data_IF_482829382307
#
_entry.id   IF_482829382307
#
_cell.length_a   1.000
_cell.length_b   1.000
_cell.length_c   1.000
_cell.angle_alpha   90.00
_cell.angle_beta   90.00
_cell.angle_gamma   90.00
#
_symmetry.space_group_name_H-M   'P 1'
#
loop_
_entity.id
_entity.type
_entity.pdbx_description
1 polymer ?
#
# COMPACT_ATOMS: atom_id res chain seq x y z
N UNK A 1 5.02 -8.83 -31.29
CA UNK A 1 4.36 -7.80 -31.62
C UNK A 1 4.56 -6.42 -31.24
N UNK A 2 5.29 -5.88 -31.73
CA UNK A 2 5.67 -4.78 -31.02
C UNK A 2 4.45 -3.89 -30.53
N UNK A 3 4.09 -3.74 -29.38
CA UNK A 3 2.98 -3.34 -29.39
C UNK A 3 3.90 -1.78 -28.82
N UNK A 4 5.00 -0.99 -29.34
CA UNK A 4 5.24 -0.27 -28.83
C UNK A 4 5.48 1.26 -29.42
N UNK A 5 4.95 1.19 -30.33
CA UNK A 5 4.67 2.36 -31.05
C UNK A 5 2.96 2.67 -30.79
N UNK A 6 1.95 2.21 -30.60
CA UNK A 6 0.44 2.41 -30.41
C UNK A 6 0.47 3.28 -29.05
N UNK A 7 0.91 3.31 -27.77
CA UNK A 7 0.49 3.86 -26.90
C UNK A 7 2.03 4.79 -26.18
N UNK A 8 1.90 5.65 -25.95
CA UNK A 8 3.12 6.42 -24.98
C UNK A 8 2.71 6.04 -23.86
N UNK A 9 1.40 5.42 -23.11
CA UNK A 9 1.67 4.98 -21.63
C UNK A 9 2.05 3.56 -21.32
N UNK A 10 2.71 2.85 -22.34
CA UNK A 10 3.42 1.36 -22.49
C UNK A 10 4.51 1.95 -22.48
N UNK A 11 5.27 2.83 -23.12
CA UNK A 11 6.61 3.00 -22.93
C UNK A 11 7.48 2.78 -21.81
N UNK A 12 7.29 3.20 -20.72
CA UNK A 12 7.81 3.34 -19.11
C UNK A 12 8.12 1.17 -19.02
N UNK A 13 6.85 0.15 -19.29
CA UNK A 13 7.35 -0.96 -18.91
C UNK A 13 8.00 -1.70 -19.87
N UNK A 14 8.36 -1.03 -20.98
CA UNK A 14 9.60 -1.66 -22.04
C UNK A 14 10.50 -1.90 -21.42
N UNK A 15 11.08 -3.29 -21.73
CA UNK A 15 12.21 -3.49 -21.10
C UNK A 15 13.74 -2.91 -21.37
N UNK A 16 13.62 -2.79 -22.73
CA UNK A 16 14.85 -1.82 -23.29
C UNK A 16 14.65 -0.60 -22.27
N UNK A 17 13.51 -0.20 -22.05
CA UNK A 17 13.50 1.48 -21.50
C UNK A 17 14.04 1.17 -19.67
N UNK A 18 13.51 0.14 -19.54
CA UNK A 18 13.54 -0.15 -17.91
C UNK A 18 15.03 -0.16 -17.89
N UNK A 19 15.69 -0.84 -19.01
CA UNK A 19 17.09 -1.15 -18.43
C UNK A 19 18.02 -0.36 -18.64
N UNK A 20 17.65 0.87 -19.26
CA UNK A 20 18.05 2.37 -19.76
C UNK A 20 18.44 2.90 -18.81
N UNK A 21 19.55 3.17 -18.25
CA UNK A 21 20.16 3.89 -16.68
C UNK A 21 19.19 5.89 -16.91
N UNK A 22 19.43 6.03 -18.19
CA UNK A 22 18.94 7.22 -18.35
C UNK A 22 17.16 7.67 -18.51
N UNK A 23 16.62 6.43 -18.73
CA UNK A 23 14.86 6.14 -18.71
C UNK A 23 15.03 6.86 -17.86
N UNK A 24 13.93 7.93 -17.57
CA UNK A 24 12.54 8.48 -16.91
C UNK A 24 11.34 7.85 -16.91
N UNK A 25 10.57 7.53 -16.18
CA UNK A 25 9.13 7.56 -16.29
C UNK A 25 8.26 8.77 -16.32
N UNK A 26 7.42 8.20 -17.73
CA UNK A 26 7.06 9.07 -18.45
C UNK A 26 5.74 9.48 -18.98
N UNK A 27 5.31 8.17 -18.81
CA UNK A 27 3.55 7.92 -18.86
C UNK A 27 2.89 8.59 -18.02
N UNK A 28 1.38 7.61 -18.60
CA UNK A 28 -0.05 7.89 -17.98
C UNK A 28 0.43 7.45 -16.17
N UNK A 29 0.51 7.78 -15.32
CA UNK A 29 0.64 7.53 -13.58
C UNK A 29 -0.04 6.11 -13.61
N UNK A 30 -1.95 6.27 -13.62
CA UNK A 30 -2.07 4.54 -13.11
C UNK A 30 -1.50 3.60 -14.10
N UNK A 31 -1.46 3.93 -15.23
CA UNK A 31 -0.37 2.54 -15.87
C UNK A 31 0.44 2.15 -15.64
N UNK A 32 1.24 2.94 -15.65
CA UNK A 32 2.57 2.83 -15.24
C UNK A 32 2.65 2.05 -13.93
N UNK A 33 1.77 2.21 -12.30
CA UNK A 33 1.75 1.52 -11.50
C UNK A 33 0.97 0.31 -11.76
N UNK A 34 0.03 0.08 -12.93
CA UNK A 34 -0.63 -0.82 -12.74
C UNK A 34 0.43 -2.66 -13.96
N UNK A 35 1.04 -1.57 -14.66
CA UNK A 35 2.34 -2.23 -15.24
C UNK A 35 3.21 -3.09 -14.68
N UNK A 36 3.23 -2.78 -13.00
CA UNK A 36 4.28 -3.31 -12.10
C UNK A 36 4.03 -5.26 -12.33
N UNK A 37 2.65 -5.26 -12.19
CA UNK A 37 2.00 -6.14 -12.47
C UNK A 37 2.52 -7.40 -13.47
N UNK A 38 2.91 -6.68 -14.82
CA UNK A 38 3.33 -7.30 -15.83
C UNK A 38 5.01 -7.67 -15.85
N UNK A 39 5.78 -7.07 -15.46
CA UNK A 39 6.68 -7.74 -14.97
C UNK A 39 6.66 -8.83 -13.46
N UNK A 40 5.90 -8.26 -12.51
CA UNK A 40 6.19 -9.06 -11.83
C UNK A 40 5.38 -11.44 -11.99
N UNK A 41 4.65 -11.01 -13.22
CA UNK A 41 3.88 -11.77 -13.57
C UNK A 41 4.89 -12.58 -14.48
N UNK A 42 5.47 -11.90 -15.57
CA UNK A 42 6.80 -11.85 -16.58
C UNK A 42 8.11 -12.82 -15.84
N UNK A 43 8.31 -12.26 -14.60
CA UNK A 43 9.84 -12.44 -13.85
C UNK A 43 9.16 -13.95 -13.24
N UNK A 44 8.30 -14.39 -12.76
CA UNK A 44 7.78 -15.73 -12.22
C UNK A 44 7.60 -16.48 -13.43
N UNK A 45 6.67 -16.18 -14.28
CA UNK A 45 6.36 -16.92 -15.14
C UNK A 45 7.74 -17.42 -16.32
N UNK A 46 8.98 -16.76 -16.39
CA UNK A 46 10.21 -17.23 -17.52
C UNK A 46 11.13 -17.38 -16.21
N UNK A 47 11.35 -17.04 -14.92
CA UNK A 47 12.44 -17.33 -14.33
C UNK A 47 13.46 -16.65 -14.85
N UNK A 48 13.30 -15.78 -15.27
CA UNK A 48 14.62 -15.16 -16.36
C UNK A 48 15.07 -13.46 -15.43
N UNK A 49 16.55 -13.88 -15.23
CA UNK A 49 17.75 -12.76 -14.50
C UNK A 49 17.77 -11.37 -14.68
N UNK A 50 17.08 -11.13 -16.38
CA UNK A 50 17.33 -10.08 -16.94
C UNK A 50 15.62 -9.03 -16.49
N UNK A 51 14.38 -10.15 -16.37
CA UNK A 51 13.47 -9.55 -15.85
C UNK A 51 13.53 -9.67 -14.69
N UNK A 52 14.17 -10.73 -13.53
CA UNK A 52 14.56 -9.80 -12.21
C UNK A 52 14.97 -8.59 -11.91
N UNK A 53 16.06 -8.22 -12.60
CA UNK A 53 16.74 -7.11 -13.04
C UNK A 53 15.70 -5.75 -13.63
N UNK A 54 15.29 -5.61 -14.24
CA UNK A 54 14.43 -5.13 -14.80
C UNK A 54 13.04 -4.58 -13.64
N UNK A 55 12.64 -5.58 -12.95
CA UNK A 55 11.27 -5.16 -11.86
C UNK A 55 12.08 -3.99 -10.91
N UNK A 56 13.35 -4.89 -10.48
CA UNK A 56 14.02 -4.38 -9.14
C UNK A 56 14.27 -3.04 -9.75
N UNK A 57 14.73 -2.36 -10.59
CA UNK A 57 15.29 -1.10 -11.26
C UNK A 57 13.94 -0.12 -11.36
N UNK A 58 12.35 -1.12 -12.20
CA UNK A 58 11.77 -0.39 -12.33
C UNK A 58 10.90 0.18 -10.94
N UNK A 59 10.73 -0.70 -9.81
CA UNK A 59 10.04 -0.43 -8.27
C UNK A 59 11.24 1.09 -7.69
N UNK A 60 12.57 0.44 -8.13
CA UNK A 60 13.05 1.80 -7.26
C UNK A 60 12.79 3.67 -7.89
N UNK A 61 12.58 3.23 -9.40
CA UNK A 61 12.25 4.56 -10.46
C UNK A 61 10.28 4.61 -9.66
N UNK A 62 9.53 3.79 -9.17
CA UNK A 62 8.37 3.27 -8.66
C UNK A 62 7.92 4.67 -7.37
N UNK A 63 9.08 4.19 -6.72
CA UNK A 63 9.32 5.04 -5.38
C UNK A 63 9.65 6.47 -5.61
N UNK A 64 10.14 6.65 -6.52
CA UNK A 64 10.37 8.41 -6.84
C UNK A 64 8.94 8.98 -7.72
N UNK A 65 8.13 7.96 -7.82
CA UNK A 65 6.80 8.54 -8.63
C UNK A 65 5.79 8.22 -7.47
N UNK A 66 6.22 8.32 -6.63
CA UNK A 66 5.30 8.36 -5.02
C UNK A 66 5.49 9.16 -3.71
N UNK A 67 4.61 9.74 -3.45
CA UNK A 67 4.96 11.00 -2.24
C UNK A 67 4.65 10.14 -0.89
N UNK A 68 5.40 10.92 0.51
CA UNK A 68 5.66 10.51 1.29
C UNK A 68 4.16 9.69 2.03
N UNK A 69 3.11 9.98 1.61
CA UNK A 69 2.29 9.29 1.87
C UNK A 69 2.05 8.51 1.50
N UNK A 70 2.69 7.75 0.30
CA UNK A 70 2.17 6.87 -0.57
C UNK A 70 1.20 7.07 -1.94
N UNK A 71 0.98 8.80 -1.83
CA UNK A 71 0.58 9.01 -2.81
C UNK A 71 1.25 9.08 -4.28
N UNK A 72 0.59 8.12 -4.94
CA UNK A 72 1.43 7.61 -6.40
C UNK A 72 0.36 8.90 -7.40
N UNK A 73 2.06 9.53 -8.35
CA UNK A 73 1.77 10.57 -9.08
C UNK A 73 0.41 10.11 -10.25
N UNK A 74 -0.64 10.88 -10.28
CA UNK A 74 -1.55 10.31 -11.15
C UNK A 74 -2.36 11.49 -11.92
N UNK A 75 -1.79 12.81 -12.06
CA UNK A 75 -1.67 14.18 -12.46
C UNK A 75 -1.46 13.96 -14.29
N UNK A 76 -2.35 12.96 -14.90
CA UNK A 76 -2.43 12.66 -15.78
C UNK A 76 -0.76 11.75 -16.20
N UNK A 77 -0.12 12.66 -16.11
CA UNK A 77 1.63 12.03 -17.01
C UNK A 77 2.16 12.24 -15.81
N UNK A 78 3.29 11.11 -15.65
CA UNK A 78 4.65 11.07 -14.68
C UNK A 78 5.62 12.49 -15.31
N UNK A 79 5.69 12.86 -16.87
CA UNK A 79 6.78 13.65 -17.12
C UNK A 79 8.01 13.68 -16.95
N UNK A 80 8.38 12.46 -16.29
CA UNK A 80 9.74 12.80 -15.75
C UNK A 80 10.00 13.31 -14.69
N UNK A 81 8.83 13.84 -13.84
CA UNK A 81 8.84 14.12 -12.54
C UNK A 81 8.58 13.28 -11.58
N UNK A 82 9.57 13.67 -10.06
CA UNK A 82 10.16 13.05 -8.72
C UNK A 82 8.61 13.46 -8.57
N UNK A 83 8.20 12.59 -7.23
CA UNK A 83 7.12 13.11 -6.51
C UNK A 83 7.71 13.98 -5.18
N UNK A 84 6.88 14.95 -4.88
CA UNK A 84 6.70 15.90 -3.67
C UNK A 84 5.58 16.29 -3.36
N UNK A 85 5.46 16.05 -1.87
CA UNK A 85 4.46 16.71 -1.01
C UNK A 85 3.46 18.39 -1.71
N UNK A 86 4.14 19.15 -2.47
CA UNK A 86 3.75 20.17 -2.48
C UNK A 86 2.82 20.13 -4.08
N UNK A 87 4.27 19.81 -5.15
CA UNK A 87 3.60 19.71 -6.47
C UNK A 87 2.78 18.59 -7.30
N UNK A 88 2.99 17.21 -6.46
CA UNK A 88 2.32 15.89 -6.71
C UNK A 88 1.05 15.71 -6.51
N UNK A 89 0.06 16.04 -7.44
CA UNK A 89 -1.00 15.56 -7.55
C UNK A 89 -1.07 13.79 -7.59
N UNK A 90 -1.40 13.67 -6.56
CA UNK A 90 -1.86 11.77 -6.59
C UNK A 90 -3.37 11.52 -7.16
N UNK A 91 -3.38 10.82 -7.81
CA UNK A 91 -4.77 10.42 -8.16
C UNK A 91 -5.21 8.58 -7.18
N UNK A 92 -6.48 8.64 -7.19
CA UNK A 92 -7.41 7.38 -6.30
C UNK A 92 -6.80 6.34 -7.21
N UNK A 93 -6.83 6.59 -8.50
CA UNK A 93 -6.90 5.46 -9.50
C UNK A 93 -5.27 5.05 -9.22
N UNK A 94 -4.25 5.65 -9.23
CA UNK A 94 -3.29 5.81 -8.88
C UNK A 94 -2.74 4.89 -7.86
N UNK A 95 -3.37 5.56 -6.58
CA UNK A 95 -3.44 4.38 -5.56
C UNK A 95 -3.80 3.46 -5.52
N UNK A 96 -4.95 2.84 -6.10
CA UNK A 96 -5.58 1.13 -6.31
C UNK A 96 -4.44 0.46 -7.23
N UNK A 97 -3.85 1.28 -8.34
CA UNK A 97 -3.33 0.25 -9.27
C UNK A 97 -1.85 0.13 -8.52
N UNK A 98 -1.55 0.88 -7.39
CA UNK A 98 0.10 0.62 -7.06
C UNK A 98 -0.12 -0.21 -5.85
N UNK A 99 -1.60 0.10 -5.37
CA UNK A 99 -1.74 -1.06 -3.76
C UNK A 99 -1.78 -2.19 -4.58
N UNK A 100 -2.47 -2.43 -5.54
CA UNK A 100 -2.93 -4.38 -6.14
C UNK A 100 -1.67 -4.87 -6.38
N UNK A 101 -1.03 -3.50 -7.34
CA UNK A 101 0.59 -4.34 -7.55
C UNK A 101 1.43 -4.66 -6.73
N UNK A 102 1.36 -3.93 -5.47
CA UNK A 102 2.74 -4.14 -4.38
C UNK A 102 1.74 -5.50 -3.17
N UNK A 103 -0.12 -5.68 -3.73
CA UNK A 103 -0.46 -6.72 -3.00
C UNK A 103 0.54 -7.93 -3.62
N UNK A 104 -0.10 -7.99 -5.13
CA UNK A 104 1.15 -9.39 -5.97
C UNK A 104 2.17 -9.19 -5.33
N UNK A 105 3.06 -8.40 -5.58
CA UNK A 105 4.40 -8.29 -5.57
C UNK A 105 4.60 -9.11 -3.60
N UNK A 106 3.96 -8.80 -2.98
CA UNK A 106 4.08 -9.27 -1.57
C UNK A 106 3.11 -10.57 -1.52
N UNK A 107 2.32 -11.76 -2.22
CA UNK A 107 2.10 -12.48 -2.20
C UNK A 107 3.43 -13.55 -2.92
N UNK A 108 3.76 -13.13 -4.12
CA UNK A 108 4.87 -13.72 -4.47
C UNK A 108 6.23 -13.54 -3.92
N UNK A 109 6.77 -12.35 -2.90
CA UNK A 109 7.88 -12.40 -2.35
C UNK A 109 8.22 -12.75 -0.89
N UNK A 110 6.84 -12.71 -0.26
CA UNK A 110 6.59 -12.62 1.21
C UNK A 110 7.58 -11.25 1.46
N UNK A 111 8.11 -10.48 0.90
CA UNK A 111 8.87 -9.92 1.97
C UNK A 111 8.18 -8.56 2.61
N UNK A 112 8.34 -8.60 3.90
CA UNK A 112 7.39 -7.85 4.92
C UNK A 112 7.20 -6.30 4.67
N UNK A 113 8.58 -5.55 3.97
CA UNK A 113 8.96 -4.24 3.98
C UNK A 113 7.57 -4.16 2.77
N UNK A 114 7.07 -4.63 1.82
CA UNK A 114 6.48 -3.99 0.65
C UNK A 114 5.00 -4.02 1.92
N UNK A 115 4.77 -4.98 3.34
CA UNK A 115 3.33 -4.81 3.27
C UNK A 115 3.51 -3.19 4.09
N UNK A 116 4.52 -2.33 4.53
CA UNK A 116 4.91 -0.91 4.68
C UNK A 116 4.14 -0.19 3.65
N UNK A 117 4.89 -0.51 2.21
CA UNK A 117 4.83 0.11 1.62
C UNK A 117 2.49 0.44 1.36
N UNK A 118 2.12 -1.21 1.50
CA UNK A 118 0.67 -0.77 0.98
C UNK A 118 -0.07 -0.68 2.04
N UNK A 119 0.53 -0.24 3.65
CA UNK A 119 -0.03 0.06 4.64
C UNK A 119 -0.02 1.63 4.34
N UNK A 120 1.36 2.17 4.50
CA UNK A 120 1.70 3.89 4.22
C UNK A 120 0.33 3.75 2.82
N UNK A 121 0.01 3.18 1.79
CA UNK A 121 -0.91 3.79 0.81
C UNK A 121 -1.89 3.88 1.53
N UNK A 122 -2.54 2.70 2.25
CA UNK A 122 -3.83 2.64 2.67
C UNK A 122 -4.24 3.46 3.83
N UNK A 123 -3.33 3.32 4.45
CA UNK A 123 -3.77 4.60 6.03
C UNK A 123 -3.23 6.10 5.49
N UNK A 124 -2.45 6.35 4.63
CA UNK A 124 -2.35 7.95 4.72
C UNK A 124 -2.90 8.84 3.23
N UNK A 125 -2.23 8.21 1.98
CA UNK A 125 -2.87 8.43 1.22
C UNK A 125 -4.16 8.24 0.76
N UNK A 126 -4.55 6.98 0.56
CA UNK A 126 -6.03 6.52 0.56
C UNK A 126 -7.11 7.43 1.72
N UNK A 127 -6.60 7.30 2.71
CA UNK A 127 -8.14 7.86 3.48
C UNK A 127 -7.44 9.29 3.53
N UNK A 128 -6.17 10.08 3.37
CA UNK A 128 -6.05 11.43 2.89
C UNK A 128 -6.76 12.19 2.13
N UNK A 129 -7.36 11.44 0.86
CA UNK A 129 -8.15 11.50 -0.37
C UNK A 129 -9.82 11.70 0.15
N UNK A 130 -10.35 10.97 1.00
CA UNK A 130 -11.51 10.77 1.34
C UNK A 130 -12.20 11.94 2.62
N UNK A 131 -12.97 12.96 2.42
CA UNK A 131 -13.99 13.55 2.82
C UNK A 131 -14.18 12.59 4.69
N UNK A 132 -13.80 13.28 5.33
CA UNK A 132 -14.23 12.68 6.51
C UNK A 132 -15.68 12.67 7.26
N UNK A 133 -16.46 13.66 6.48
CA UNK A 133 -17.78 14.15 6.86
C UNK A 133 -18.71 13.97 6.08
N UNK A 134 -18.44 13.27 4.66
CA UNK A 134 -19.14 12.97 3.85
C UNK A 134 -18.60 11.88 2.83
N UNK A 135 -19.84 11.23 2.00
CA UNK A 135 -19.33 10.06 1.29
C UNK A 135 -18.89 10.88 0.03
N UNK A 136 -17.82 11.48 -0.26
CA UNK A 136 -16.66 11.86 -1.40
C UNK A 136 -15.65 11.65 -1.24
N UNK A 137 -14.97 11.30 -2.50
CA UNK A 137 -13.12 11.84 -2.61
C UNK A 137 -12.95 12.81 -3.25
N UNK A 138 -11.33 13.28 -3.29
CA UNK A 138 -10.71 13.91 -4.07
C UNK A 138 -10.34 12.89 -5.53
N UNK A 139 -10.51 13.81 -6.52
CA UNK A 139 -10.29 13.06 -7.66
C UNK A 139 -8.50 13.33 -7.15
N UNK A 140 -7.36 14.76 -7.23
CA UNK A 140 -6.50 15.16 -6.98
C UNK A 140 -6.15 15.34 -5.89
N UNK A 141 -5.19 14.97 -5.00
CA UNK A 141 -4.32 15.58 -3.70
C UNK A 141 -3.33 15.67 -3.76
N UNK A 142 -2.61 16.49 -3.06
CA UNK A 142 -1.57 16.58 -2.67
C UNK A 142 -0.93 16.26 -1.22
N UNK A 143 0.04 16.11 -0.61
CA UNK A 143 0.24 15.58 0.97
C UNK A 143 0.33 17.17 1.62
N UNK A 144 0.73 18.11 0.72
CA UNK A 144 0.71 19.47 1.51
C UNK A 144 -0.31 20.27 0.92
N UNK A 145 -1.45 19.94 0.80
CA UNK A 145 -2.52 20.59 0.54
C UNK A 145 -3.46 21.97 1.36
N UNK A 146 -3.43 23.27 1.19
CA UNK A 146 -4.11 24.26 1.92
C UNK A 146 -4.74 24.06 0.85
N UNK A 147 -6.38 23.41 2.00
CA UNK A 147 -7.90 23.60 1.31
C UNK A 147 -7.67 22.80 0.22
N UNK A 148 -8.98 22.42 -0.12
CA UNK A 148 -9.16 21.31 -0.96
C UNK A 148 -10.44 22.53 -2.14
N UNK A 149 -10.28 23.54 -2.69
CA UNK A 149 -10.73 24.45 -2.99
C UNK A 149 -10.41 24.33 -4.91
N UNK A 150 -10.21 23.31 -5.08
CA UNK A 150 -9.60 23.08 -6.64
C UNK A 150 -9.06 23.72 -7.57
N UNK A 151 -7.55 24.59 -6.92
CA UNK A 151 -6.82 24.88 -7.26
C UNK A 151 -5.18 23.68 -6.73
N UNK A 152 -4.33 23.95 -7.79
CA UNK A 152 -2.90 22.51 -7.53
C UNK A 152 -2.37 23.72 -6.63
N UNK A 153 -1.99 23.17 -5.25
CA UNK A 153 -1.34 24.19 -4.62
C UNK A 153 -1.54 24.98 -4.15
N UNK A 154 -3.22 25.85 -3.78
CA UNK A 154 -3.36 27.13 -3.90
C UNK A 154 -3.47 28.03 -4.74
N UNK A 155 -3.16 27.45 -5.22
CA UNK A 155 -2.97 28.24 -7.08
C UNK A 155 -4.13 28.30 -7.80
N UNK A 156 -5.11 29.37 -7.88
CA UNK A 156 -6.59 29.46 -8.84
C UNK A 156 -5.73 29.31 -10.36
N UNK A 157 -6.00 28.19 -10.83
CA UNK A 157 -5.91 28.00 -12.75
C UNK A 157 -6.82 29.04 -13.00
N UNK A 158 -7.09 30.42 -14.05
CA UNK A 158 -7.93 31.04 -13.57
C UNK A 158 -9.06 30.44 -15.00
N UNK A 159 -8.25 29.61 -16.55
CA UNK A 159 -9.28 28.75 -17.21
C UNK A 159 -9.68 27.42 -17.26
N UNK A 160 -9.40 27.20 -16.02
CA UNK A 160 -9.85 25.33 -15.85
C UNK A 160 -10.48 25.83 -14.66
N UNK A 161 -11.93 25.19 -14.92
CA UNK A 161 -12.83 25.00 -13.36
C UNK A 161 -12.19 23.84 -12.72
N UNK A 162 -10.81 24.35 -12.15
CA UNK A 162 -10.16 23.18 -11.48
C UNK A 162 -11.63 22.35 -10.43
N UNK A 163 -12.29 21.24 -10.94
CA UNK A 163 -12.99 20.29 -9.51
C UNK A 163 -11.77 19.52 -9.16
N UNK A 164 -10.59 18.58 -10.11
CA UNK A 164 -10.54 17.84 -9.33
C UNK A 164 -9.68 17.89 -8.55
N UNK A 165 -9.60 18.76 -7.72
CA UNK A 165 -8.58 19.42 -6.35
C UNK A 165 -9.71 19.22 -5.43
N UNK A 166 -11.15 18.83 -5.51
CA UNK A 166 -11.73 18.77 -4.69
C UNK A 166 -12.61 17.93 -4.08
N UNK A 167 -13.15 18.01 -3.05
CA UNK A 167 -13.83 17.02 -2.85
C UNK A 167 -15.74 16.52 -3.56
N UNK A 168 -15.29 15.62 -4.35
CA UNK A 168 -16.51 15.54 -5.28
C UNK A 168 -17.20 14.10 -4.97
N UNK A 169 -18.68 14.32 -4.43
CA UNK A 169 -19.61 12.88 -4.70
C UNK A 169 -19.88 12.18 -5.57
N UNK A 170 -20.07 10.74 -5.36
CA UNK A 170 -20.03 9.65 -6.38
C UNK A 170 -20.56 9.90 -7.91
N UNK A 171 -21.55 10.67 -7.81
CA UNK A 171 -22.50 11.10 -8.64
C UNK A 171 -22.02 11.87 -10.19
N UNK A 172 -21.28 13.28 -8.98
CA UNK A 172 -20.19 13.83 -9.98
C UNK A 172 -19.16 13.73 -11.00
N UNK A 173 -19.38 14.30 -12.42
CA UNK A 173 -18.47 13.60 -13.20
C UNK A 173 -16.81 13.76 -13.11
N UNK A 174 -16.60 14.70 -12.12
CA UNK A 174 -14.90 14.85 -12.05
C UNK A 174 -13.65 13.32 -11.61
N UNK A 175 -14.36 12.91 -10.83
CA UNK A 175 -14.56 11.27 -10.21
C UNK A 175 -14.72 10.39 -10.65
N UNK A 176 -15.30 10.12 -11.94
CA UNK A 176 -15.88 9.02 -12.51
C UNK A 176 -15.30 7.84 -12.29
N UNK A 177 -13.86 7.59 -12.60
CA UNK A 177 -12.93 6.18 -12.80
C UNK A 177 -12.73 6.37 -11.31
N UNK A 178 -12.18 7.44 -10.35
CA UNK A 178 -11.69 7.44 -8.81
C UNK A 178 -12.42 6.62 -7.99
N UNK A 179 -13.88 6.99 -7.85
CA UNK A 179 -15.12 6.65 -7.17
C UNK A 179 -15.05 5.31 -7.17
N UNK A 180 -14.45 4.39 -8.13
CA UNK A 180 -15.03 3.03 -8.14
C UNK A 180 -13.69 2.33 -7.33
N UNK A 181 -12.93 3.09 -7.83
CA UNK A 181 -11.20 2.85 -6.87
C UNK A 181 -11.24 2.68 -5.91
N UNK A 182 -11.92 3.80 -5.61
CA UNK A 182 -11.95 4.12 -3.76
C UNK A 182 -13.14 3.14 -2.89
N UNK A 183 -13.91 2.64 -4.08
CA UNK A 183 -14.17 1.23 -3.50
C UNK A 183 -13.53 0.58 -3.66
N UNK A 184 -13.03 -0.20 -4.77
CA UNK A 184 -12.12 -1.70 -4.76
C UNK A 184 -10.71 -1.25 -3.78
N UNK A 185 -10.26 -0.10 -3.16
CA UNK A 185 -9.11 -0.04 -2.64
C UNK A 185 -9.47 -1.01 -1.20
N UNK A 186 -10.40 -1.25 -0.41
CA UNK A 186 -10.90 -1.52 1.08
C UNK A 186 -10.61 -3.12 0.30
N UNK A 187 -11.49 -3.85 0.11
CA UNK A 187 -11.63 -4.89 -0.40
C UNK A 187 -10.33 -6.10 -0.89
N UNK A 188 -9.04 -4.84 -1.69
CA UNK A 188 -7.77 -5.47 -1.78
C UNK A 188 -7.15 -5.56 -0.44
N UNK A 189 -6.99 -4.51 0.18
CA UNK A 189 -6.08 -4.13 1.19
C UNK A 189 -6.72 -5.61 2.44
N UNK A 190 -8.17 -5.44 2.37
CA UNK A 190 -8.61 -6.74 3.53
C UNK A 190 -7.79 -8.15 2.99
N UNK A 191 -8.40 -8.32 1.20
CA UNK A 191 -8.40 -9.88 0.77
C UNK A 191 -6.55 -10.24 1.54
N UNK A 192 -5.53 -9.08 1.28
CA UNK A 192 -4.25 -9.37 1.55
C UNK A 192 -3.99 -9.30 2.62
N UNK A 193 -4.60 -9.29 3.58
CA UNK A 193 -4.43 -9.22 5.31
C UNK A 193 -4.26 -10.67 5.93
N UNK A 194 -4.70 -11.60 5.19
CA UNK A 194 -3.91 -12.88 5.20
C UNK A 194 -3.35 -13.53 4.49
N UNK A 195 -2.63 -14.01 3.79
CA UNK A 195 -1.49 -15.68 3.17
C UNK A 195 -1.55 -16.55 3.89
N UNK A 196 -1.57 -17.75 2.96
CA UNK A 196 -1.01 -19.09 3.15
C UNK A 196 0.33 -19.48 2.45
N UNK A 197 0.74 -20.15 3.08
CA UNK A 197 2.54 -20.74 2.77
C UNK A 197 2.00 -22.00 3.53
N UNK A 198 2.32 -22.85 2.01
CA UNK A 198 1.90 -24.25 2.35
C UNK A 198 0.51 -25.21 2.85
N UNK A 199 0.25 -26.05 3.66
CA UNK A 199 -0.70 -26.42 4.14
C UNK A 199 -0.82 -25.94 5.41
N UNK A 200 0.33 -25.41 6.23
CA UNK A 200 0.25 -25.20 7.99
C UNK A 200 0.68 -24.30 8.00
N UNK A 201 0.59 -23.07 7.67
CA UNK A 201 1.66 -21.47 8.23
C UNK A 201 0.51 -20.62 7.32
N UNK A 202 -0.12 -20.12 7.86
CA UNK A 202 -0.70 -18.70 8.07
C UNK A 202 0.13 -17.40 8.23
N UNK A 203 -0.22 -16.29 7.32
CA UNK A 203 1.09 -15.25 7.12
C UNK A 203 0.33 -14.41 7.43
N UNK A 204 0.05 -13.28 8.58
CA UNK A 204 -0.41 -11.92 8.72
C UNK A 204 0.25 -11.10 8.34
N UNK A 205 -0.45 -10.76 6.94
CA UNK A 205 0.52 -9.63 6.31
C UNK A 205 0.35 -8.24 5.88
N UNK A 206 -0.72 -7.68 6.66
CA UNK A 206 -1.45 -6.76 6.69
C UNK A 206 -1.88 -6.21 8.14
N UNK A 207 -1.41 -5.46 8.58
CA UNK A 207 -1.93 -5.13 10.46
C UNK A 207 -3.63 -4.85 10.28
N UNK A 208 -4.54 -4.59 10.99
CA UNK A 208 -6.15 -4.37 10.94
C UNK A 208 -6.47 -5.17 11.88
N UNK A 209 -7.73 -4.57 12.18
CA UNK A 209 -8.53 -5.55 12.51
C UNK A 209 -9.45 -6.19 11.54
N UNK A 210 -9.40 -7.80 11.73
CA UNK A 210 -10.52 -8.39 10.55
C UNK A 210 -10.55 -10.12 11.34
N UNK A 211 -11.68 -10.45 11.07
CA UNK A 211 -11.58 -11.82 10.86
C UNK A 211 -11.25 -12.70 9.99
N UNK A 212 -10.59 -13.66 10.34
CA UNK A 212 -10.04 -15.15 8.89
C UNK A 212 -11.19 -15.82 8.90
N UNK A 213 -12.04 -16.58 8.60
CA UNK A 213 -12.10 -17.98 8.31
C UNK A 213 -11.04 -18.76 7.20
N UNK A 214 -10.67 -19.88 7.42
CA UNK A 214 -9.90 -20.67 6.51
C UNK A 214 -9.70 -22.19 7.40
N UNK A 215 -9.38 -23.36 6.23
CA UNK A 215 -8.97 -24.35 6.88
C UNK A 215 -7.33 -24.67 6.94
N UNK A 216 -7.27 -25.04 7.76
CA UNK A 216 -5.41 -25.34 8.33
C UNK A 216 -5.17 -26.62 8.62
N UNK A 217 -4.23 -27.62 8.20
CA UNK A 217 -4.64 -29.43 8.33
C UNK A 217 -5.84 -29.98 8.16
N UNK A 218 -6.56 -29.48 7.42
CA UNK A 218 -8.23 -29.88 6.95
C UNK A 218 -8.79 -29.55 8.10
N UNK A 219 -8.88 -28.93 9.37
CA UNK A 219 -9.77 -28.29 9.96
C UNK A 219 -10.09 -26.69 10.00
N UNK A 220 -11.46 -26.79 10.04
CA UNK A 220 -12.21 -25.08 10.33
C UNK A 220 -11.49 -24.56 11.33
N UNK A 221 -10.89 -23.13 11.21
CA UNK A 221 -9.84 -22.47 11.62
C UNK A 221 -10.19 -20.77 11.58
N UNK A 222 -10.95 -20.25 12.80
CA UNK A 222 -11.29 -18.90 12.41
C UNK A 222 -10.27 -18.21 13.49
N UNK A 223 -9.34 -16.95 13.17
CA UNK A 223 -8.91 -15.98 13.92
C UNK A 223 -9.57 -14.83 13.55
N UNK A 224 -9.48 -14.05 14.94
CA UNK A 224 -10.20 -13.03 14.83
C UNK A 224 -8.85 -12.08 15.69
N UNK A 225 -8.35 -11.07 14.72
CA UNK A 225 -7.65 -9.97 14.91
C UNK A 225 -8.33 -8.93 15.56
N UNK A 226 -8.40 -8.74 17.26
CA UNK A 226 -8.84 -7.59 17.89
C UNK A 226 -8.13 -6.51 17.78
N UNK A 227 -8.05 -5.37 18.02
CA UNK A 227 -7.21 -4.15 17.48
C UNK A 227 -7.77 -3.11 16.85
N UNK A 228 -7.39 -1.49 17.75
CA UNK A 228 -7.56 -0.54 17.10
C UNK A 228 -6.12 0.38 15.68
N UNK A 229 -5.92 -0.86 15.59
CA UNK A 229 -4.69 -0.39 14.83
C UNK A 229 -5.38 0.92 13.53
N UNK A 230 -4.79 1.58 12.73
CA UNK A 230 -3.07 2.07 13.23
C UNK A 230 -3.51 3.04 14.16
N UNK A 231 -4.32 2.99 14.80
CA UNK A 231 -4.60 4.07 16.01
C UNK A 231 -3.61 3.53 17.71
N UNK A 232 -3.93 2.34 17.60
CA UNK A 232 -2.99 1.77 18.98
C UNK A 232 -2.53 0.28 17.61
N UNK A 233 -0.88 0.31 18.94
CA UNK A 233 -0.53 -1.06 18.33
C UNK A 233 -0.28 -2.49 18.80
N UNK A 234 -1.29 -2.79 19.57
CA UNK A 234 -1.85 -3.82 20.59
C UNK A 234 -2.50 -4.74 19.79
N UNK A 235 -2.31 -5.63 20.00
CA UNK A 235 -3.05 -7.09 18.95
C UNK A 235 -3.28 -8.25 19.84
N UNK A 236 -4.83 -8.71 19.47
CA UNK A 236 -5.29 -9.99 20.38
C UNK A 236 -5.35 -11.16 19.37
N UNK A 237 -4.73 -11.77 18.54
CA UNK A 237 -5.46 -12.83 17.58
C UNK A 237 -6.43 -14.04 18.84
N UNK A 238 -7.77 -13.77 18.55
CA UNK A 238 -8.11 -15.14 19.33
C UNK A 238 -8.55 -16.28 17.93
N UNK A 239 -8.29 -17.36 18.15
CA UNK A 239 -8.12 -18.44 17.54
C UNK A 239 -9.47 -19.69 18.11
N UNK A 240 -9.93 -20.37 16.88
CA UNK A 240 -11.04 -20.69 17.23
C UNK A 240 -11.26 -21.99 16.17
N UNK A 241 -11.03 -23.27 16.78
CA UNK A 241 -10.99 -24.29 15.78
C UNK A 241 -12.31 -25.83 16.16
N UNK A 242 -12.15 -26.56 15.77
CA UNK A 242 -12.98 -27.43 16.10
C UNK A 242 -12.09 -28.86 16.81
N UNK A 243 -10.89 -28.78 17.02
CA UNK A 243 -10.17 -29.74 17.43
C UNK A 243 -8.16 -28.94 17.37
N UNK A 244 -7.96 -29.12 18.68
CA UNK A 244 -6.49 -28.59 18.68
C UNK A 244 -5.51 -29.24 17.17
N UNK A 245 -4.63 -28.23 16.98
CA UNK A 245 -3.55 -28.58 15.25
C UNK A 245 -2.75 -27.71 15.53
N UNK A 246 -1.66 -28.14 15.44
CA UNK A 246 -0.25 -27.46 15.28
C UNK A 246 -0.23 -27.34 13.79
N UNK A 247 0.41 -25.70 14.04
CA UNK A 247 0.50 -24.72 13.15
C UNK A 247 1.48 -23.66 13.14
N UNK A 248 1.88 -22.72 12.19
CA UNK A 248 2.87 -21.79 12.41
C UNK A 248 1.94 -20.36 12.21
N UNK A 249 1.79 -19.40 12.67
CA UNK A 249 1.41 -18.09 12.31
C UNK A 249 2.82 -17.27 12.45
N UNK A 250 2.86 -16.73 11.02
CA UNK A 250 3.75 -15.71 11.06
C UNK A 250 3.04 -13.85 10.85
N UNK A 251 3.78 -13.36 11.81
CA UNK A 251 2.78 -12.07 11.69
C UNK A 251 3.94 -10.39 11.44
N UNK A 252 3.46 -10.33 10.14
CA UNK A 252 4.69 -9.30 9.67
C UNK A 252 4.78 -8.26 11.38
N UNK A 253 6.10 -8.01 10.64
CA UNK A 253 7.11 -6.99 11.67
C UNK A 253 6.98 -5.77 10.89
N UNK A 254 6.66 -4.62 11.20
CA UNK A 254 6.58 -3.24 10.89
C UNK A 254 7.92 -2.81 10.62
N UNK A 255 8.61 -2.28 9.55
CA UNK A 255 10.01 -1.30 10.08
C UNK A 255 9.54 -0.25 10.89
N UNK A 256 8.62 0.47 11.14
CA UNK A 256 8.65 1.22 12.17
C UNK A 256 8.85 0.03 13.90
N UNK A 257 8.43 -0.44 13.85
CA UNK A 257 8.32 -1.00 15.05
C UNK A 257 10.35 -1.06 15.83
N UNK A 258 9.99 -0.64 17.12
CA UNK A 258 11.42 -1.07 17.69
C UNK A 258 11.46 -2.46 18.25
N UNK A 259 10.68 -2.40 19.17
CA UNK A 259 10.47 -3.51 19.97
C UNK A 259 9.16 -4.22 19.83
N UNK A 260 9.26 -5.87 20.10
CA UNK A 260 8.28 -6.72 20.20
C UNK A 260 7.62 -6.84 21.40
N UNK A 261 6.59 -6.86 21.80
CA UNK A 261 6.01 -7.60 23.10
C UNK A 261 5.42 -8.24 23.14
N UNK A 262 5.38 -9.84 23.98
CA UNK A 262 4.80 -10.91 23.66
C UNK A 262 5.52 -12.04 24.66
N UNK A 263 4.24 -12.57 24.99
CA UNK A 263 4.49 -13.68 26.12
C UNK A 263 5.31 -14.96 25.64
N UNK A 264 4.65 -15.14 23.75
CA UNK A 264 4.91 -16.24 23.06
C UNK A 264 6.43 -16.37 22.90
N UNK A 265 6.63 -17.99 22.53
CA UNK A 265 7.51 -18.31 22.49
C UNK A 265 8.03 -18.35 20.50
N UNK A 266 8.71 -17.39 20.27
CA UNK A 266 9.02 -16.97 18.79
C UNK A 266 9.78 -17.23 18.17
N UNK A 267 10.53 -17.07 16.85
CA UNK A 267 11.87 -16.77 16.52
C UNK A 267 11.30 -15.75 15.46
N UNK A 268 12.22 -14.79 14.72
CA UNK A 268 12.21 -13.70 14.11
C UNK A 268 12.67 -14.32 12.51
N UNK A 269 12.15 -14.13 11.31
CA UNK A 269 12.68 -14.32 10.68
C UNK A 269 11.63 -13.45 9.07
N UNK A 270 13.17 -12.96 8.41
CA UNK A 270 12.89 -12.61 7.49
C UNK A 270 11.58 -11.07 7.72
N UNK A 271 11.71 -10.73 8.52
CA UNK A 271 10.91 -9.41 8.40
C UNK A 271 9.44 -9.97 9.57
N UNK A 272 9.33 -10.87 10.00
CA UNK A 272 8.16 -12.06 10.82
C UNK A 272 8.89 -11.99 11.96
N UNK A 273 7.42 -12.37 12.86
CA UNK A 273 7.31 -12.80 14.21
C UNK A 273 6.97 -14.16 13.35
N UNK A 274 7.49 -15.25 13.94
CA UNK A 274 7.02 -16.84 13.74
C UNK A 274 6.80 -17.28 15.04
N UNK A 275 5.21 -18.05 15.67
CA UNK A 275 4.81 -18.51 16.44
C UNK A 275 4.86 -19.93 15.44
N UNK A 276 5.26 -21.16 16.19
CA UNK A 276 5.05 -22.44 16.09
C UNK A 276 5.04 -22.99 17.25
N UNK A 277 3.53 -24.17 17.30
CA UNK A 277 2.84 -24.40 18.54
C UNK A 277 1.78 -25.30 18.38
N UNK A 278 1.26 -25.99 19.14
CA UNK A 278 0.08 -26.61 19.13
C UNK A 278 -1.07 -25.23 19.23
N UNK A 279 -2.17 -24.87 18.95
CA UNK A 279 -3.02 -24.51 19.56
C UNK A 279 -3.90 -25.16 20.20
N UNK A 280 -4.79 -24.32 20.68
CA UNK A 280 -5.79 -25.21 21.37
C UNK A 280 -7.06 -25.09 20.41
N UNK A 281 -8.28 -25.61 21.09
CA UNK A 281 -9.62 -25.34 20.43
C UNK A 281 -10.03 -23.75 19.96
N UNK A 282 -9.82 -23.59 21.70
CA UNK A 282 -10.08 -21.69 21.78
C UNK A 282 -8.73 -21.49 22.44
N UNK A 283 -7.57 -20.61 21.68
CA UNK A 283 -6.35 -20.27 22.37
C UNK A 283 -6.57 -18.93 22.13
N UNK A 284 -5.41 -17.81 22.37
CA UNK A 284 -4.66 -16.59 21.88
C UNK A 284 -3.49 -16.17 21.84
N UNK A 285 -3.25 -15.25 21.18
CA UNK A 285 -1.86 -14.65 21.17
C UNK A 285 -1.79 -13.16 21.45
N UNK A 286 -1.29 -12.58 22.26
CA UNK A 286 -1.15 -11.05 22.12
C UNK A 286 -0.02 -10.73 22.42
N UNK A 287 0.47 -9.88 21.50
CA UNK A 287 1.71 -8.82 21.15
C UNK A 287 1.30 -7.25 21.36
N UNK A 288 2.42 -6.65 21.21
CA UNK A 288 2.40 -4.75 20.79
C UNK A 288 3.54 -4.61 19.93
N UNK A 289 3.69 -3.90 19.47
CA UNK A 289 4.36 -3.07 18.88
C UNK A 289 5.38 -1.82 19.90
N UNK A 290 6.16 -1.62 20.11
CA UNK A 290 6.10 -0.22 20.41
C UNK A 290 7.21 0.63 19.22
N UNK A 291 6.67 1.82 19.15
CA UNK A 291 7.47 3.14 18.49
C UNK A 291 7.80 4.27 19.22
N UNK A 292 7.83 5.10 18.53
CA UNK A 292 8.00 5.84 18.52
C UNK A 292 7.69 7.63 17.69
N UNK A 293 7.46 8.79 17.99
CA UNK A 293 7.17 10.10 16.97
C UNK A 293 8.65 9.89 16.40
N UNK A 294 8.93 10.03 15.08
CA UNK A 294 9.73 10.18 14.55
C UNK A 294 9.74 11.59 13.60
N UNK A 295 10.68 12.82 13.01
CA UNK A 295 10.75 13.46 12.67
C UNK A 295 11.47 13.06 11.78
N UNK A 296 10.80 13.46 9.96
CA UNK A 296 11.68 12.93 8.84
C UNK A 296 11.75 14.59 8.22
N UNK A 297 12.08 14.54 7.09
CA UNK A 297 12.73 15.17 6.24
C UNK A 297 12.12 14.54 4.89
N UNK A 298 11.35 15.58 4.12
CA UNK A 298 11.48 15.40 2.75
C UNK A 298 12.36 15.93 1.57
N UNK A 299 12.92 15.35 0.32
CA UNK A 299 14.04 16.35 -0.24
C UNK A 299 13.69 17.58 -0.22
N UNK A 300 12.53 18.25 -0.58
CA UNK A 300 12.69 19.56 -0.56
C UNK A 300 12.82 20.11 0.90
N UNK A 301 13.29 19.52 2.00
CA UNK A 301 13.37 20.53 3.36
C UNK A 301 12.49 20.43 4.32
N UNK A 302 11.08 20.12 3.69
CA UNK A 302 10.11 20.22 4.61
C UNK A 302 10.01 18.87 5.39
N UNK A 303 9.50 19.03 6.95
CA UNK A 303 9.29 18.19 8.08
C UNK A 303 8.36 17.75 8.11
N UNK A 304 8.04 16.54 8.31
CA UNK A 304 6.83 15.86 8.70
C UNK A 304 6.83 14.64 9.68
N UNK A 305 6.05 13.96 10.48
CA UNK A 305 6.52 13.04 11.84
C UNK A 305 5.51 12.15 11.42
N UNK A 306 6.14 11.06 11.85
CA UNK A 306 5.26 9.72 11.53
C UNK A 306 5.07 9.23 13.18
N UNK A 307 4.11 8.45 13.42
CA UNK A 307 4.06 7.22 14.78
C UNK A 307 3.11 6.03 14.39
N UNK A 308 3.74 5.06 14.17
CA UNK A 308 3.69 3.86 13.92
C UNK A 308 3.35 3.75 12.41
N UNK A 309 2.18 2.98 11.57
CA UNK A 309 2.02 3.60 10.57
C UNK A 309 1.44 4.62 9.88
N UNK A 310 1.03 5.96 10.68
CA UNK A 310 0.54 6.89 10.18
C UNK A 310 1.21 8.33 10.14
N UNK A 311 0.82 8.80 9.18
CA UNK A 311 1.94 9.88 8.58
C UNK A 311 0.43 11.02 9.12
N UNK A 312 1.01 12.03 10.12
CA UNK A 312 0.45 13.12 10.29
C UNK A 312 0.75 14.27 9.98
N UNK A 313 -0.54 15.03 9.91
CA UNK A 313 -0.80 16.37 9.08
C UNK A 313 -0.32 17.82 10.02
N UNK A 314 -0.33 18.71 9.88
CA UNK A 314 -0.76 19.61 10.99
C UNK A 314 -1.65 20.78 9.83
N UNK A 315 -2.73 20.56 10.91
CA UNK A 315 -3.95 21.27 10.42
C UNK A 315 -3.47 23.02 9.63
N UNK A 316 -3.90 23.52 8.53
CA UNK A 316 -3.30 24.82 8.01
C UNK A 316 -4.77 25.08 8.42
N UNK A 317 -5.27 26.23 9.21
CA UNK A 317 -6.81 26.80 9.89
C UNK A 317 -6.94 28.24 9.06
#
# INVERSE_FOLDING_TARGET
>A
NDFSNTYQSEADVQLKNILDSNYKLKSHGVHTFEHIRTLIIAKYAAQDATLSKALDIYLDRIKQAATISGGAIGDEWIAERNADATFTGYEYCSLQELLDSYCLLLQKTGNSTIGDEIENIFYNAAQGSRNPNHSCIAYLKTDNSFEMLGTKNGEVEPDRKQTRYKYSPAHQDVAVCCNPNAGRISPYFIQNSWMKEGENTLVATLLMPNILHTQINGKDTQIENITTYPNQNDFILKITQSKSSKFIIKIRIPNWAIKINTTEKNRLQDGYMVIEREFSANDSIQFSFETDVKIKSAATGAHYFTYGALLYALPIG
#
